data_IF_983519117519
#
_entry.id   IF_983519117519
#
_cell.length_a   1.000
_cell.length_b   1.000
_cell.length_c   1.000
_cell.angle_alpha   90.00
_cell.angle_beta   90.00
_cell.angle_gamma   90.00
#
_symmetry.space_group_name_H-M   'P 1'
#
loop_
_entity.id
_entity.type
_entity.pdbx_description
1 polymer ?
#
# COMPACT_ATOMS: atom_id res chain seq x y z
N UNK A 1 -15.56 11.01 14.08
CA UNK A 1 -14.91 11.63 14.62
C UNK A 1 -13.68 12.19 13.49
N UNK A 2 -13.21 13.10 12.90
CA UNK A 2 -12.39 13.47 11.92
C UNK A 2 -10.94 13.61 12.75
N UNK A 3 -9.61 13.26 13.06
CA UNK A 3 -8.75 13.76 13.27
C UNK A 3 -8.10 15.15 12.78
N UNK A 4 -7.51 15.87 13.40
CA UNK A 4 -6.81 17.26 13.19
C UNK A 4 -5.80 17.18 13.36
N UNK A 5 -5.22 17.25 14.25
CA UNK A 5 -3.90 16.88 15.49
C UNK A 5 -4.04 16.08 16.19
N UNK A 6 -2.72 15.36 16.40
CA UNK A 6 -2.55 14.85 18.04
C UNK A 6 -2.70 15.63 19.04
N UNK A 7 -1.91 15.13 20.18
CA UNK A 7 -1.68 16.01 21.13
C UNK A 7 -0.05 15.82 22.10
N UNK A 8 0.54 14.78 21.54
CA UNK A 8 1.53 14.14 21.81
C UNK A 8 2.91 14.83 21.11
N UNK A 9 4.14 16.11 21.40
CA UNK A 9 4.68 16.56 20.82
C UNK A 9 5.95 15.89 20.03
N UNK A 10 6.18 15.80 19.19
CA UNK A 10 7.24 15.00 18.17
C UNK A 10 8.39 15.43 18.64
N UNK A 11 8.87 14.37 18.83
CA UNK A 11 10.35 14.23 19.39
C UNK A 11 11.69 14.46 18.45
N UNK A 12 11.44 14.21 17.05
CA UNK A 12 12.49 13.97 16.42
C UNK A 12 11.84 14.75 14.95
N UNK A 13 12.58 15.11 13.85
CA UNK A 13 11.96 14.96 12.62
C UNK A 13 11.22 13.78 11.89
N UNK A 14 10.17 13.91 11.60
CA UNK A 14 9.46 12.18 10.89
C UNK A 14 10.11 11.93 9.56
N UNK A 15 11.30 11.44 9.70
CA UNK A 15 11.76 10.90 8.56
C UNK A 15 11.37 9.93 8.09
N UNK A 16 11.17 8.94 8.48
CA UNK A 16 10.58 7.68 8.11
C UNK A 16 9.00 7.80 7.53
N UNK A 17 8.60 8.41 8.35
CA UNK A 17 6.68 8.91 8.04
C UNK A 17 7.00 9.57 6.68
N UNK A 18 8.00 10.80 6.35
CA UNK A 18 7.74 11.02 5.05
C UNK A 18 8.20 10.42 3.99
N UNK A 19 9.48 9.15 3.90
CA UNK A 19 9.98 8.20 3.45
C UNK A 19 8.44 7.69 2.81
N UNK A 20 7.81 7.29 3.89
CA UNK A 20 6.57 6.46 3.72
C UNK A 20 5.33 6.45 3.03
N UNK A 21 5.54 8.07 3.54
CA UNK A 21 4.18 8.92 2.54
C UNK A 21 4.82 8.81 1.16
N UNK A 22 5.95 9.38 0.65
CA UNK A 22 6.52 9.25 -0.47
C UNK A 22 6.43 8.22 -1.68
N UNK A 23 6.68 7.03 -0.85
CA UNK A 23 6.98 5.90 -1.64
C UNK A 23 5.07 5.26 -2.06
N UNK A 24 4.10 5.84 -0.81
CA UNK A 24 3.15 5.64 -0.90
C UNK A 24 2.54 6.60 -2.35
N UNK A 25 2.87 7.92 -2.35
CA UNK A 25 2.43 8.69 -3.40
C UNK A 25 2.99 8.43 -4.73
N UNK A 26 4.42 7.76 -4.81
CA UNK A 26 5.13 7.38 -5.92
C UNK A 26 4.48 6.18 -6.36
N UNK A 27 4.16 5.00 -5.59
CA UNK A 27 3.23 3.70 -5.96
C UNK A 27 1.81 4.21 -6.24
N UNK A 28 0.78 5.10 -5.54
CA UNK A 28 -0.41 5.40 -6.07
C UNK A 28 -0.21 6.34 -7.54
N UNK A 29 0.81 7.21 -7.54
CA UNK A 29 0.80 7.96 -9.27
C UNK A 29 1.38 7.05 -10.22
N UNK A 30 1.78 6.07 -10.32
CA UNK A 30 2.40 4.95 -10.52
C UNK A 30 0.81 4.11 -11.38
N UNK A 31 0.27 3.50 -10.38
CA UNK A 31 -1.08 3.02 -10.57
C UNK A 31 -2.24 4.33 -11.24
N UNK A 32 -2.16 5.26 -11.35
CA UNK A 32 -3.02 6.65 -12.18
C UNK A 32 -2.25 6.35 -13.69
N UNK A 33 -1.38 6.23 -13.64
CA UNK A 33 -0.71 5.69 -15.09
C UNK A 33 -0.77 4.63 -16.05
N UNK A 34 -1.08 3.90 -15.33
CA UNK A 34 -1.45 2.33 -15.96
C UNK A 34 -2.56 2.36 -16.39
N UNK A 35 -2.50 1.73 -17.71
CA UNK A 35 -4.06 1.05 -18.15
C UNK A 35 -4.99 0.33 -17.32
N UNK A 36 -6.04 0.51 -17.29
CA UNK A 36 -7.18 -0.40 -17.11
C UNK A 36 -6.76 -1.96 -16.39
N UNK A 37 -5.98 -2.52 -17.34
CA UNK A 37 -5.73 -4.10 -17.87
C UNK A 37 -4.58 -3.90 -17.07
N UNK A 38 -3.73 -3.46 -17.00
CA UNK A 38 -2.23 -3.14 -16.89
C UNK A 38 -2.33 -2.89 -14.95
N UNK A 39 -3.26 -1.66 -14.75
CA UNK A 39 -3.72 -1.61 -13.22
C UNK A 39 -4.39 -2.90 -12.64
N UNK A 40 -5.23 -3.72 -13.45
CA UNK A 40 -5.54 -4.51 -12.48
C UNK A 40 -4.65 -6.13 -12.65
N UNK A 41 -3.59 -6.29 -13.48
CA UNK A 41 -2.79 -7.02 -13.62
C UNK A 41 -1.81 -6.81 -12.14
N UNK A 42 -1.49 -5.24 -12.04
CA UNK A 42 -0.71 -4.74 -11.11
C UNK A 42 -0.81 -5.46 -10.16
N UNK A 43 -1.69 -5.04 -9.58
CA UNK A 43 -3.06 -5.45 -8.28
C UNK A 43 -3.09 -6.71 -8.02
N UNK A 44 -2.91 -7.90 -9.20
CA UNK A 44 -2.94 -9.02 -8.73
C UNK A 44 -1.62 -9.83 -8.63
N UNK A 45 -0.55 -9.02 -8.93
CA UNK A 45 0.99 -9.32 -8.65
C UNK A 45 1.88 -9.09 -7.56
N UNK A 46 0.84 -7.59 -7.43
CA UNK A 46 1.67 -6.94 -5.94
C UNK A 46 0.77 -6.58 -4.71
N UNK A 47 -0.35 -7.18 -4.97
CA UNK A 47 -1.69 -7.40 -4.23
C UNK A 47 -1.60 -9.07 -3.31
N UNK A 48 -2.24 -9.05 -2.09
CA UNK A 48 -2.63 -10.16 -1.29
C UNK A 48 -3.82 -11.25 -2.07
N UNK A 49 -3.78 -11.66 -2.89
CA UNK A 49 -4.73 -12.76 -3.36
C UNK A 49 -4.91 -13.86 -2.43
N UNK A 50 -5.71 -14.30 -1.87
CA UNK A 50 -5.67 -15.30 -1.14
C UNK A 50 -6.00 -16.74 -1.38
N UNK A 51 -6.34 -17.29 -2.43
CA UNK A 51 -6.69 -18.09 -3.52
C UNK A 51 -5.06 -18.60 -3.82
N UNK A 52 -4.46 -17.78 -4.29
CA UNK A 52 -2.78 -18.17 -4.34
C UNK A 52 -2.02 -18.93 -3.43
N UNK A 53 -2.09 -18.95 -2.49
CA UNK A 53 -1.15 -19.46 -1.60
C UNK A 53 -2.11 -20.40 -0.55
N UNK A 54 -3.70 -20.62 -0.69
CA UNK A 54 -4.09 -21.80 0.22
C UNK A 54 -4.66 -22.80 -1.45
N UNK A 55 -4.51 -22.17 -2.52
CA UNK A 55 -5.12 -23.28 -3.87
C UNK A 55 -4.11 -23.18 -4.18
N UNK A 56 -2.40 -23.67 -4.55
CA UNK A 56 -1.65 -24.00 -5.64
C UNK A 56 -2.01 -23.85 -6.67
N UNK A 57 -2.73 -25.62 -7.04
CA UNK A 57 -3.17 -25.99 -8.46
C UNK A 57 -3.35 -24.85 -8.82
N UNK A 58 -4.80 -24.43 -8.43
CA UNK A 58 -5.51 -23.58 -8.72
C UNK A 58 -4.40 -22.19 -9.44
N UNK A 59 -3.70 -21.72 -8.40
CA UNK A 59 -2.61 -20.57 -8.91
C UNK A 59 -1.72 -20.75 -9.83
N UNK A 60 -1.53 -22.28 -10.20
CA UNK A 60 -0.07 -22.50 -11.08
C UNK A 60 -1.24 -22.38 -12.39
N UNK A 61 -2.35 -22.54 -12.41
CA UNK A 61 -3.41 -23.28 -13.49
C UNK A 61 -3.48 -21.62 -14.23
N UNK A 62 -3.89 -20.73 -13.30
CA UNK A 62 -4.00 -19.09 -13.70
C UNK A 62 -2.70 -18.25 -14.11
N UNK A 63 -1.60 -19.30 -13.86
CA UNK A 63 -0.20 -18.33 -14.12
C UNK A 63 0.34 -17.89 -13.10
N UNK A 64 -0.39 -17.55 -12.04
CA UNK A 64 0.61 -16.89 -10.83
C UNK A 64 1.83 -17.76 -10.32
N UNK A 65 2.54 -16.90 -9.64
CA UNK A 65 3.82 -17.33 -9.10
C UNK A 65 3.76 -17.82 -8.02
N UNK A 66 3.57 -19.14 -7.51
CA UNK A 66 3.09 -19.72 -6.16
C UNK A 66 4.21 -19.44 -5.02
N UNK A 67 5.49 -19.06 -5.64
CA UNK A 67 6.47 -18.97 -4.36
C UNK A 67 7.25 -17.85 -4.37
N UNK A 68 6.22 -16.52 -4.96
CA UNK A 68 6.12 -15.49 -4.75
C UNK A 68 5.53 -14.76 -3.69
N UNK A 69 6.22 -14.25 -2.56
CA UNK A 69 5.28 -13.99 -1.29
C UNK A 69 5.82 -12.43 -0.56
N UNK A 70 6.49 -11.78 -2.05
CA UNK A 70 6.35 -10.67 -1.94
C UNK A 70 5.09 -9.56 -1.69
N UNK A 71 3.75 -9.71 -2.19
CA UNK A 71 2.53 -9.21 -1.90
C UNK A 71 2.60 -9.05 -0.49
N UNK A 72 2.99 -9.71 0.06
CA UNK A 72 2.72 -9.77 1.80
C UNK A 72 2.83 -7.96 2.41
N UNK A 73 3.80 -7.68 1.90
CA UNK A 73 5.02 -6.59 2.13
C UNK A 73 4.01 -5.41 0.89
N UNK A 74 4.01 -5.80 -0.20
CA UNK A 74 3.74 -5.01 -1.36
C UNK A 74 2.48 -4.26 -1.38
N UNK A 75 1.50 -5.23 -0.88
CA UNK A 75 -0.35 -4.86 -1.19
C UNK A 75 0.05 -3.60 0.27
N UNK A 76 0.50 -3.27 0.91
CA UNK A 76 0.88 -2.41 2.14
C UNK A 76 0.97 -0.89 1.43
N UNK A 77 1.41 -0.75 0.01
CA UNK A 77 1.51 0.70 -0.89
C UNK A 77 0.69 0.45 -1.16
N UNK A 78 -0.63 -0.17 -1.54
CA UNK A 78 -1.76 -0.19 -3.01
C UNK A 78 -2.82 0.09 -2.66
N UNK A 79 -3.39 0.81 -3.59
CA UNK A 79 -4.47 1.91 -3.41
C UNK A 79 -5.70 2.03 -4.03
N UNK A 80 -6.68 1.60 -3.76
CA UNK A 80 -7.69 1.31 -4.74
C UNK A 80 -8.54 2.71 -5.58
N UNK A 81 -7.89 4.01 -4.69
CA UNK A 81 -8.39 5.09 -5.04
C UNK A 81 -8.20 6.59 -4.21
N UNK A 82 -8.43 7.62 -4.36
CA UNK A 82 -7.79 8.82 -4.02
C UNK A 82 -8.67 9.13 -2.71
N UNK A 83 -9.55 8.71 -2.18
CA UNK A 83 -9.94 8.75 -1.17
C UNK A 83 -9.35 7.93 -0.17
N UNK A 84 -9.15 6.99 -0.35
CA UNK A 84 -8.26 5.86 0.07
C UNK A 84 -6.87 5.97 0.87
N UNK A 85 -5.87 6.46 -0.66
CA UNK A 85 -4.82 7.11 -0.12
C UNK A 85 -4.44 8.49 0.72
N UNK A 86 -5.10 9.07 0.30
CA UNK A 86 -5.66 10.21 1.06
C UNK A 86 -5.73 10.19 2.91
N UNK A 87 -7.17 9.34 2.62
CA UNK A 87 -7.40 8.83 4.34
C UNK A 87 -5.92 8.45 5.00
N UNK A 88 -5.42 7.14 4.40
CA UNK A 88 -3.99 6.85 4.73
C UNK A 88 -2.54 8.10 5.03
N UNK A 89 -2.39 8.90 3.81
CA UNK A 89 -1.30 9.69 4.69
C UNK A 89 -2.13 10.85 5.45
N UNK A 90 -3.37 11.02 5.65
CA UNK A 90 -3.46 12.13 6.45
C UNK A 90 -3.33 11.31 7.98
N UNK A 91 -3.62 10.23 7.84
CA UNK A 91 -3.33 9.36 9.41
C UNK A 91 -2.09 9.22 9.12
N UNK A 92 -0.76 8.82 8.76
CA UNK A 92 -0.02 8.59 8.96
C UNK A 92 0.99 9.92 9.49
N UNK A 93 0.07 10.94 8.25
CA UNK A 93 1.13 11.91 9.25
C UNK A 93 0.82 12.57 10.30
N UNK A 94 -0.59 12.64 11.13
CA UNK A 94 -0.82 12.42 11.82
C UNK A 94 -0.53 12.15 13.35
N UNK A 95 -0.41 10.58 13.13
CA UNK A 95 0.30 9.71 14.27
C UNK A 95 1.80 8.95 14.08
N UNK A 96 2.58 9.08 12.77
CA UNK A 96 3.50 8.44 12.53
C UNK A 96 5.16 9.02 13.17
N UNK A 97 5.06 10.21 13.14
CA UNK A 97 5.74 10.98 14.40
C UNK A 97 5.97 10.60 15.61
N UNK A 98 4.61 10.33 16.60
CA UNK A 98 4.53 9.69 17.44
C UNK A 98 5.55 8.41 17.61
N UNK A 99 5.41 7.59 16.88
CA UNK A 99 5.82 6.30 16.34
C UNK A 99 7.00 6.08 16.15
N UNK A 100 7.92 7.23 15.58
CA UNK A 100 9.63 7.34 14.88
C UNK A 100 9.98 7.53 16.29
#
# INVERSE_FOLDING_TARGET
MIPIRDTIPGRSTPVVTVILIAVNAAVFFYELALQPKDLERFFYLFGVVPARYSHPEWARWVGFPVDDYWPFLTSMFLHGGWMHVIGNMWTLWIFGDNVE
#
